data_IF_620598965573
#
_entry.id   IF_620598965573
#
_cell.length_a   1.000
_cell.length_b   1.000
_cell.length_c   1.000
_cell.angle_alpha   90.00
_cell.angle_beta   90.00
_cell.angle_gamma   90.00
#
_symmetry.space_group_name_H-M   'P 1'
#
loop_
_entity.id
_entity.type
_entity.pdbx_description
1 polymer ?
#
# COMPACT_ATOMS: atom_id res chain seq x y z
N UNK A 1 38.84 -67.56 -64.88
CA UNK A 1 37.56 -67.11 -65.30
C UNK A 1 37.70 -65.67 -64.93
N UNK A 2 38.05 -64.55 -64.16
CA UNK A 2 38.23 -63.46 -64.44
C UNK A 2 38.67 -62.90 -65.34
N UNK A 3 39.86 -63.18 -65.62
CA UNK A 3 40.60 -63.03 -67.18
C UNK A 3 39.75 -62.75 -68.04
N UNK A 4 39.09 -63.86 -68.25
CA UNK A 4 38.39 -64.61 -69.28
C UNK A 4 36.99 -63.76 -70.09
N UNK A 5 36.51 -62.83 -68.51
CA UNK A 5 34.63 -62.14 -68.43
C UNK A 5 35.20 -60.80 -68.53
N UNK A 6 36.53 -60.22 -67.95
CA UNK A 6 36.75 -59.10 -67.66
C UNK A 6 37.26 -57.97 -68.72
N UNK A 7 38.45 -58.71 -69.27
CA UNK A 7 39.27 -58.44 -70.30
C UNK A 7 40.18 -57.63 -69.72
N UNK A 8 40.42 -57.41 -68.83
CA UNK A 8 41.65 -57.01 -68.18
C UNK A 8 42.97 -57.52 -68.06
N UNK A 9 44.26 -56.54 -68.53
CA UNK A 9 45.33 -56.99 -68.58
C UNK A 9 46.37 -57.37 -67.62
N UNK A 10 45.69 -56.47 -66.62
CA UNK A 10 46.66 -56.79 -65.09
C UNK A 10 45.69 -57.50 -64.00
N UNK A 11 44.99 -58.01 -64.68
CA UNK A 11 44.25 -59.25 -63.62
C UNK A 11 45.37 -60.08 -62.63
N UNK A 12 46.66 -60.02 -63.01
CA UNK A 12 47.29 -60.39 -62.18
C UNK A 12 48.16 -59.63 -61.04
N UNK A 13 47.52 -58.66 -60.81
CA UNK A 13 47.78 -57.27 -59.81
C UNK A 13 46.34 -56.95 -59.16
N UNK A 14 45.36 -57.95 -59.46
CA UNK A 14 44.16 -58.19 -58.63
C UNK A 14 44.18 -59.08 -57.44
N UNK A 15 43.46 -58.57 -55.80
CA UNK A 15 43.63 -59.30 -55.31
C UNK A 15 42.37 -60.83 -55.32
N UNK A 16 42.82 -61.57 -54.99
CA UNK A 16 41.89 -62.57 -55.16
C UNK A 16 40.51 -63.16 -55.03
N UNK A 17 40.60 -62.22 -53.51
CA UNK A 17 39.31 -61.94 -52.56
C UNK A 17 38.22 -61.15 -53.14
N UNK A 18 39.09 -59.99 -54.30
CA UNK A 18 38.09 -59.30 -54.65
C UNK A 18 37.68 -59.76 -56.46
N UNK A 19 37.89 -61.09 -56.89
CA UNK A 19 37.32 -61.11 -58.06
C UNK A 19 35.99 -61.59 -58.13
N UNK A 20 35.08 -62.28 -56.93
CA UNK A 20 34.21 -62.77 -57.28
C UNK A 20 33.02 -61.10 -57.22
N UNK A 21 33.49 -59.98 -56.71
CA UNK A 21 32.89 -58.67 -56.82
C UNK A 21 32.94 -58.04 -58.12
N UNK A 22 34.26 -58.35 -58.89
CA UNK A 22 34.43 -57.94 -59.80
C UNK A 22 33.52 -58.72 -61.35
N UNK A 23 33.26 -59.72 -60.84
CA UNK A 23 32.77 -60.37 -62.18
C UNK A 23 30.90 -60.41 -61.72
N UNK A 24 31.08 -60.18 -60.63
CA UNK A 24 29.24 -59.70 -60.79
C UNK A 24 29.02 -58.32 -61.08
N UNK A 25 29.83 -57.62 -61.13
CA UNK A 25 29.75 -56.04 -61.22
C UNK A 25 29.99 -55.91 -62.81
N UNK A 26 30.78 -56.73 -63.22
CA UNK A 26 30.91 -56.85 -64.90
C UNK A 26 30.02 -57.53 -65.30
N UNK A 27 29.08 -58.31 -64.75
CA UNK A 27 27.50 -58.88 -65.15
C UNK A 27 26.56 -58.20 -65.27
N UNK A 28 26.62 -56.68 -64.59
CA UNK A 28 25.61 -55.57 -64.62
C UNK A 28 26.09 -54.38 -65.64
N UNK A 29 27.06 -55.33 -66.56
CA UNK A 29 27.29 -54.09 -67.26
C UNK A 29 27.66 -52.86 -67.25
N UNK A 30 26.96 -51.98 -68.72
CA UNK A 30 26.83 -50.63 -68.09
C UNK A 30 25.74 -49.96 -66.58
N UNK A 31 25.69 -50.58 -65.68
CA UNK A 31 25.18 -50.44 -64.81
C UNK A 31 26.09 -50.69 -63.36
N UNK A 32 27.09 -51.32 -63.47
CA UNK A 32 28.30 -51.40 -63.02
C UNK A 32 29.27 -50.64 -62.32
N UNK A 33 29.76 -50.55 -61.39
CA UNK A 33 30.39 -49.53 -60.58
C UNK A 33 31.37 -49.21 -61.47
N UNK A 34 32.74 -50.66 -62.26
CA UNK A 34 33.21 -49.89 -62.79
C UNK A 34 32.91 -48.92 -64.10
N UNK A 35 31.86 -49.14 -64.52
CA UNK A 35 31.67 -48.70 -65.70
C UNK A 35 31.10 -47.77 -65.26
N UNK A 36 30.61 -47.09 -64.60
CA UNK A 36 30.05 -45.86 -64.14
C UNK A 36 30.80 -44.88 -63.17
N UNK A 37 31.81 -45.57 -61.88
CA UNK A 37 32.56 -45.10 -61.95
C UNK A 37 34.18 -44.56 -62.57
N UNK A 38 34.55 -45.15 -63.20
CA UNK A 38 36.05 -45.25 -63.94
C UNK A 38 35.73 -45.34 -65.47
N UNK A 39 35.08 -45.48 -66.26
CA UNK A 39 34.36 -45.93 -67.50
C UNK A 39 34.98 -47.62 -68.11
N UNK A 40 35.17 -47.46 -69.21
CA UNK A 40 35.75 -48.29 -69.84
C UNK A 40 37.42 -48.58 -70.13
N UNK A 41 37.27 -49.20 -69.20
CA UNK A 41 39.42 -49.25 -68.84
C UNK A 41 39.77 -50.68 -69.39
N UNK A 42 40.57 -51.05 -70.05
CA UNK A 42 41.04 -52.29 -70.44
C UNK A 42 42.51 -52.64 -69.23
N UNK A 43 42.73 -51.69 -68.23
CA UNK A 43 43.07 -51.98 -66.89
C UNK A 43 42.37 -51.54 -65.61
N UNK A 44 42.18 -52.42 -64.71
CA UNK A 44 41.91 -52.12 -63.36
C UNK A 44 42.67 -51.42 -62.81
N UNK A 45 44.08 -51.35 -62.27
CA UNK A 45 44.91 -50.42 -62.05
C UNK A 45 44.35 -50.74 -60.36
N UNK A 46 44.87 -51.91 -59.74
CA UNK A 46 44.04 -51.87 -58.00
C UNK A 46 44.39 -50.71 -57.29
N UNK A 47 45.91 -50.01 -57.73
CA UNK A 47 46.84 -49.70 -56.70
C UNK A 47 46.51 -47.62 -56.62
N UNK A 48 45.49 -48.02 -58.22
CA UNK A 48 45.30 -46.29 -58.11
C UNK A 48 44.20 -45.59 -57.50
N UNK A 49 45.41 -44.72 -57.28
CA UNK A 49 44.16 -43.32 -56.26
C UNK A 49 43.01 -43.09 -56.80
N UNK A 50 42.17 -43.02 -56.31
CA UNK A 50 40.20 -42.87 -56.99
C UNK A 50 40.24 -41.32 -56.59
N UNK A 51 39.39 -40.56 -57.67
CA UNK A 51 39.06 -39.38 -56.97
C UNK A 51 37.90 -39.15 -56.45
N UNK A 52 37.23 -38.23 -55.46
CA UNK A 52 36.26 -37.86 -54.80
C UNK A 52 35.14 -38.14 -55.70
N UNK A 53 34.92 -37.51 -57.25
CA UNK A 53 33.73 -37.75 -58.04
C UNK A 53 33.18 -39.11 -57.87
N UNK A 54 34.53 -39.98 -58.32
CA UNK A 54 34.61 -41.69 -58.48
C UNK A 54 34.29 -42.58 -57.26
N UNK A 55 34.87 -42.29 -55.98
CA UNK A 55 34.31 -42.85 -54.75
C UNK A 55 33.04 -42.52 -54.60
N UNK A 56 32.14 -41.03 -55.22
CA UNK A 56 30.65 -40.59 -55.09
C UNK A 56 30.20 -41.77 -55.76
N UNK A 57 30.13 -41.60 -57.25
CA UNK A 57 29.52 -42.58 -58.12
C UNK A 57 29.74 -44.14 -57.65
N UNK A 58 30.76 -44.21 -56.90
CA UNK A 58 30.43 -45.93 -56.45
C UNK A 58 29.99 -46.35 -55.41
N UNK A 59 29.57 -45.08 -54.50
CA UNK A 59 29.13 -45.25 -53.53
C UNK A 59 27.52 -44.73 -53.74
N UNK A 60 27.26 -44.00 -54.68
CA UNK A 60 25.85 -43.93 -55.02
C UNK A 60 25.20 -44.92 -55.88
N UNK A 61 26.01 -45.93 -56.33
CA UNK A 61 25.79 -46.69 -57.38
C UNK A 61 25.74 -48.13 -56.75
N UNK A 62 26.70 -48.37 -56.10
CA UNK A 62 26.81 -49.85 -55.75
C UNK A 62 26.02 -50.09 -54.10
N UNK A 63 26.32 -51.67 -54.14
CA UNK A 63 25.52 -51.79 -53.01
C UNK A 63 25.49 -51.15 -51.56
N UNK A 64 26.50 -50.19 -51.68
CA UNK A 64 26.36 -49.49 -50.45
C UNK A 64 25.05 -47.89 -50.16
N UNK A 65 24.43 -48.00 -51.24
CA UNK A 65 23.82 -46.95 -51.67
C UNK A 65 22.62 -46.75 -50.66
N UNK A 66 22.02 -47.72 -50.69
CA UNK A 66 20.86 -47.80 -49.44
C UNK A 66 21.45 -47.05 -48.15
N UNK A 67 22.08 -47.77 -47.62
CA UNK A 67 23.07 -47.34 -46.47
C UNK A 67 23.32 -46.09 -46.55
N UNK A 68 24.40 -45.45 -47.55
CA UNK A 68 24.80 -44.18 -47.48
C UNK A 68 23.47 -43.15 -47.54
N UNK A 69 22.42 -43.68 -47.84
CA UNK A 69 21.55 -42.64 -48.38
C UNK A 69 20.62 -42.38 -47.40
N UNK A 70 20.28 -43.40 -46.55
CA UNK A 70 19.64 -43.54 -45.21
C UNK A 70 20.55 -43.20 -44.02
N UNK A 71 21.87 -42.93 -43.94
CA UNK A 71 22.75 -42.24 -43.32
C UNK A 71 22.42 -40.45 -43.26
N UNK A 72 22.49 -40.14 -44.79
CA UNK A 72 22.08 -38.89 -45.00
C UNK A 72 21.11 -38.38 -44.30
N UNK A 73 19.57 -39.08 -45.07
CA UNK A 73 18.48 -38.91 -44.23
C UNK A 73 18.49 -38.34 -42.65
N UNK A 74 19.04 -39.16 -42.38
CA UNK A 74 19.32 -39.10 -40.72
C UNK A 74 20.00 -38.39 -40.24
N UNK A 75 21.49 -37.86 -40.89
CA UNK A 75 22.06 -36.36 -40.55
C UNK A 75 21.54 -35.48 -40.79
N UNK A 76 20.67 -35.03 -42.44
CA UNK A 76 19.66 -33.86 -42.26
C UNK A 76 18.53 -33.92 -41.77
N UNK A 77 18.01 -34.91 -41.06
CA UNK A 77 16.68 -34.63 -39.77
C UNK A 77 17.24 -34.57 -38.71
N UNK A 78 18.69 -35.02 -38.37
CA UNK A 78 19.42 -34.74 -36.70
C UNK A 78 20.10 -32.85 -37.07
N UNK A 79 19.88 -32.44 -38.17
CA UNK A 79 20.43 -31.55 -38.53
C UNK A 79 19.28 -30.01 -38.49
N UNK A 80 17.95 -30.66 -38.54
CA UNK A 80 16.62 -29.96 -39.05
C UNK A 80 16.19 -29.70 -37.12
N UNK A 81 16.75 -30.88 -36.50
CA UNK A 81 15.94 -31.03 -35.07
C UNK A 81 17.01 -30.01 -33.87
N UNK A 82 18.35 -29.99 -34.53
CA UNK A 82 19.14 -29.40 -33.66
C UNK A 82 18.99 -27.75 -33.87
N UNK A 83 18.28 -27.43 -35.32
CA UNK A 83 18.41 -26.20 -35.78
C UNK A 83 17.45 -25.74 -34.94
N UNK A 84 15.79 -26.59 -34.79
CA UNK A 84 14.93 -26.43 -34.11
C UNK A 84 15.05 -26.24 -32.90
N UNK A 85 15.55 -26.78 -32.01
CA UNK A 85 16.27 -26.99 -30.50
C UNK A 85 17.02 -25.49 -30.67
N UNK A 86 18.06 -25.11 -31.30
CA UNK A 86 18.67 -23.97 -31.17
C UNK A 86 17.72 -22.73 -31.47
N UNK A 87 17.01 -22.45 -32.31
CA UNK A 87 15.98 -22.08 -32.38
C UNK A 87 14.78 -21.81 -31.07
N UNK A 88 14.34 -22.86 -30.91
CA UNK A 88 14.00 -22.65 -29.63
C UNK A 88 14.55 -22.39 -28.29
N UNK A 89 15.39 -22.88 -27.90
CA UNK A 89 16.47 -22.40 -26.61
C UNK A 89 16.59 -20.71 -27.22
N UNK A 90 17.30 -20.13 -28.16
CA UNK A 90 17.36 -18.32 -28.02
C UNK A 90 15.19 -17.95 -28.27
N UNK A 91 14.47 -18.55 -28.57
CA UNK A 91 13.52 -17.84 -28.20
C UNK A 91 13.21 -18.01 -26.45
N UNK A 92 13.68 -19.29 -26.08
CA UNK A 92 13.49 -19.19 -24.14
C UNK A 92 14.30 -18.24 -23.75
N UNK A 93 15.53 -17.77 -23.99
CA UNK A 93 16.64 -16.48 -23.48
C UNK A 93 15.54 -15.24 -23.91
N UNK A 94 15.21 -15.46 -24.77
CA UNK A 94 14.32 -13.61 -25.05
C UNK A 94 13.40 -13.85 -24.46
N UNK A 95 12.67 -14.71 -24.06
CA UNK A 95 11.04 -14.44 -23.12
C UNK A 95 11.56 -14.38 -21.74
N UNK A 96 12.71 -15.07 -21.77
CA UNK A 96 13.07 -15.22 -20.29
C UNK A 96 13.73 -13.59 -19.80
N UNK A 97 14.31 -13.08 -20.69
CA UNK A 97 14.88 -11.73 -20.41
C UNK A 97 13.78 -10.72 -20.65
N UNK A 98 12.94 -10.32 -21.42
CA UNK A 98 11.76 -9.84 -21.40
C UNK A 98 10.93 -9.53 -20.29
N UNK A 99 10.88 -11.01 -19.67
CA UNK A 99 10.27 -11.24 -18.49
C UNK A 99 10.92 -10.64 -17.65
N UNK A 100 12.11 -10.69 -17.20
CA UNK A 100 12.85 -10.34 -15.78
C UNK A 100 12.98 -8.82 -16.16
N UNK A 101 13.07 -8.11 -17.36
CA UNK A 101 12.74 -6.99 -17.50
C UNK A 101 11.67 -6.07 -17.18
N UNK A 102 10.57 -6.70 -17.40
CA UNK A 102 9.25 -6.37 -17.59
C UNK A 102 9.20 -6.32 -15.80
N UNK A 103 9.41 -7.68 -15.30
CA UNK A 103 9.07 -7.31 -13.34
C UNK A 103 10.27 -6.50 -12.74
N UNK A 104 11.39 -5.86 -13.28
CA UNK A 104 12.47 -5.32 -13.04
C UNK A 104 11.44 -3.92 -12.78
N UNK A 105 10.71 -3.26 -13.57
CA UNK A 105 10.16 -2.14 -14.00
C UNK A 105 9.03 -2.28 -13.42
N UNK A 106 8.21 -3.19 -13.22
CA UNK A 106 7.40 -3.32 -12.50
C UNK A 106 7.51 -2.89 -10.58
N UNK A 107 8.24 -3.56 -10.50
CA UNK A 107 8.95 -3.95 -8.87
C UNK A 107 9.53 -2.22 -8.40
N UNK A 108 10.17 -1.85 -9.54
CA UNK A 108 10.35 -0.33 -9.15
C UNK A 108 9.61 0.49 -9.28
N UNK A 109 8.70 0.60 -10.27
CA UNK A 109 7.36 1.43 -9.90
C UNK A 109 6.24 0.96 -8.59
N UNK A 110 6.25 -0.04 -7.80
CA UNK A 110 5.51 -0.28 -7.08
C UNK A 110 6.06 0.19 -5.57
N UNK A 111 8.24 0.42 -5.61
CA UNK A 111 8.57 0.23 -4.29
C UNK A 111 8.56 1.96 -4.69
N UNK A 112 8.34 2.82 -5.37
CA UNK A 112 7.98 4.25 -5.86
C UNK A 112 6.93 4.68 -4.96
N UNK A 113 5.77 4.06 -5.10
CA UNK A 113 4.32 4.17 -4.57
C UNK A 113 4.16 3.59 -3.31
N UNK A 114 4.60 2.96 -3.16
CA UNK A 114 4.98 2.31 -1.45
C UNK A 114 5.95 3.46 -0.57
N UNK A 115 7.14 4.12 -1.37
CA UNK A 115 7.45 5.12 -0.64
C UNK A 115 6.67 6.25 -0.55
N UNK A 116 5.79 6.87 -1.51
CA UNK A 116 5.05 7.60 -1.81
C UNK A 116 3.84 7.68 -0.28
N UNK A 117 3.47 6.23 -0.64
CA UNK A 117 2.56 6.50 0.35
C UNK A 117 2.92 6.20 2.26
N UNK A 118 3.96 5.76 2.37
CA UNK A 118 4.77 5.62 3.11
C UNK A 118 5.26 7.29 3.71
N UNK A 119 5.68 8.28 3.04
CA UNK A 119 5.86 9.90 3.42
C UNK A 119 4.42 10.18 3.71
N UNK A 120 3.67 9.85 2.21
CA UNK A 120 1.95 10.58 2.93
C UNK A 120 1.69 10.15 4.25
N UNK A 121 1.87 8.84 4.82
CA UNK A 121 1.43 8.56 5.75
C UNK A 121 2.50 9.51 7.42
N UNK A 122 3.12 9.50 7.01
CA UNK A 122 4.42 10.28 8.06
C UNK A 122 3.91 11.53 8.27
N UNK A 123 3.68 12.06 7.06
CA UNK A 123 3.13 12.91 6.88
C UNK A 123 1.53 13.39 7.97
N UNK A 124 0.72 12.72 7.75
CA UNK A 124 -0.41 12.40 8.51
C UNK A 124 -0.26 12.09 10.05
N UNK A 125 0.50 11.53 10.35
CA UNK A 125 0.78 10.98 11.82
C UNK A 125 1.14 12.27 12.36
N UNK A 126 2.26 13.50 12.10
CA UNK A 126 3.02 14.11 12.55
C UNK A 126 1.46 15.28 12.51
N UNK A 127 1.30 15.58 11.48
CA UNK A 127 -0.26 16.24 11.49
C UNK A 127 -1.32 16.22 12.85
N UNK A 128 -1.76 15.02 12.83
CA UNK A 128 -2.79 14.01 14.22
C UNK A 128 -1.58 14.44 15.73
N UNK A 129 -0.39 14.18 14.97
CA UNK A 129 0.07 14.76 16.93
C UNK A 129 -0.04 16.13 17.03
N UNK A 130 0.29 16.96 16.16
CA UNK A 130 0.13 18.69 16.44
C UNK A 130 -1.45 18.43 16.85
N UNK A 131 -2.05 18.10 16.00
CA UNK A 131 -3.57 18.52 16.15
C UNK A 131 -4.44 18.25 17.73
N UNK A 132 -3.61 16.57 17.96
CA UNK A 132 -4.13 16.41 19.40
C UNK A 132 -3.30 17.09 20.65
N UNK A 133 -2.09 17.75 20.21
CA UNK A 133 -1.41 18.73 21.23
C UNK A 133 -2.49 19.86 21.62
N UNK A 134 -2.80 20.45 20.36
CA UNK A 134 -2.98 21.49 20.29
C UNK A 134 -4.98 21.72 20.99
N UNK A 135 -5.36 20.19 20.80
CA UNK A 135 -6.82 19.91 21.62
C UNK A 135 -6.56 19.80 22.62
N UNK A 136 -5.44 19.11 23.13
CA UNK A 136 -5.14 18.73 24.84
C UNK A 136 -5.02 20.38 25.44
N UNK A 137 -4.29 21.34 24.65
CA UNK A 137 -3.97 22.13 25.57
C UNK A 137 -5.38 23.55 25.84
N UNK A 138 -6.06 23.21 24.29
CA UNK A 138 -7.30 23.56 24.71
C UNK A 138 -8.29 23.39 25.50
N UNK A 139 -8.11 21.89 25.82
CA UNK A 139 -9.02 20.95 26.79
C UNK A 139 -8.51 21.54 28.02
N UNK A 140 -7.37 21.73 28.58
CA UNK A 140 -6.82 22.42 29.59
C UNK A 140 -7.22 23.69 30.48
N UNK A 141 -7.21 24.53 28.67
CA UNK A 141 -7.55 26.06 29.04
C UNK A 141 -8.84 26.20 29.43
N UNK A 142 -9.92 25.47 28.89
CA UNK A 142 -11.12 24.94 28.50
C UNK A 142 -11.39 24.65 30.60
N UNK A 143 -10.84 23.89 31.14
CA UNK A 143 -11.05 23.34 32.24
C UNK A 143 -10.96 24.60 32.75
N UNK A 144 -9.84 25.24 33.04
CA UNK A 144 -9.26 26.63 33.68
C UNK A 144 -10.64 27.62 33.97
N UNK A 145 -10.64 27.90 32.69
CA UNK A 145 -11.77 28.86 32.57
C UNK A 145 -13.37 28.21 33.08
N UNK A 146 -13.32 26.98 33.01
CA UNK A 146 -14.98 26.34 34.03
C UNK A 146 -14.19 26.89 35.56
N UNK A 147 -13.03 25.90 35.91
CA UNK A 147 -13.05 26.05 37.62
C UNK A 147 -13.22 27.75 37.65
N UNK A 148 -12.36 28.51 36.95
CA UNK A 148 -12.58 29.78 37.92
C UNK A 148 -14.22 30.47 37.42
N UNK A 149 -14.97 30.39 36.50
CA UNK A 149 -16.17 30.19 36.87
C UNK A 149 -17.07 29.57 37.70
N UNK A 150 -16.90 28.30 38.25
CA UNK A 150 -17.50 28.24 39.16
C UNK A 150 -16.87 28.76 40.78
N UNK A 151 -15.35 28.61 40.87
CA UNK A 151 -15.09 29.34 41.99
C UNK A 151 -15.80 31.20 42.22
N UNK A 152 -16.06 31.91 41.11
CA UNK A 152 -16.45 33.33 40.42
C UNK A 152 -18.32 32.62 41.29
N UNK A 153 -19.11 31.90 40.60
CA UNK A 153 -20.33 30.82 41.13
C UNK A 153 -20.46 30.95 42.40
N UNK A 154 -19.93 30.15 43.34
CA UNK A 154 -19.81 30.18 44.68
C UNK A 154 -19.44 31.40 45.84
N UNK A 155 -18.53 32.04 45.17
CA UNK A 155 -18.76 33.73 46.00
C UNK A 155 -20.01 34.14 45.73
N UNK A 156 -20.66 34.17 44.23
CA UNK A 156 -21.71 35.16 43.56
C UNK A 156 -22.63 34.79 44.90
N UNK A 157 -22.83 33.14 45.35
CA UNK A 157 -23.84 32.54 46.21
C UNK A 157 -24.20 32.91 47.20
N UNK A 158 -22.46 33.19 47.61
CA UNK A 158 -22.35 33.57 49.22
C UNK A 158 -22.91 34.63 49.57
N UNK A 159 -22.53 35.90 48.27
CA UNK A 159 -23.19 36.82 48.74
C UNK A 159 -24.35 37.25 48.47
N UNK A 160 -25.25 36.38 47.98
CA UNK A 160 -26.88 36.54 47.14
C UNK A 160 -26.72 36.02 49.34
N UNK A 161 -26.79 34.90 49.59
CA UNK A 161 -27.29 34.79 51.08
C UNK A 161 -26.80 35.96 51.66
N UNK A 162 -25.93 36.64 52.17
CA UNK A 162 -25.56 37.42 52.86
C UNK A 162 -26.60 38.71 52.46
N UNK A 163 -26.90 39.08 50.97
CA UNK A 163 -28.19 40.11 51.05
C UNK A 163 -29.30 39.89 51.46
N UNK A 164 -29.67 38.37 51.23
CA UNK A 164 -31.27 37.83 51.90
C UNK A 164 -31.22 37.99 53.56
N UNK A 165 -30.07 37.91 54.45
CA UNK A 165 -29.80 37.74 55.88
C UNK A 165 -29.76 39.20 55.82
N UNK A 166 -29.22 40.50 55.16
CA UNK A 166 -29.22 41.69 55.20
C UNK A 166 -30.83 42.13 55.41
N UNK A 167 -31.17 41.81 54.30
CA UNK A 167 -32.84 41.79 53.67
C UNK A 167 -33.93 41.44 54.77
N UNK A 168 -33.52 40.04 55.81
CA UNK A 168 -34.28 39.69 56.33
C UNK A 168 -34.58 40.53 58.09
N UNK A 169 -33.24 40.52 58.66
CA UNK A 169 -33.19 41.33 59.65
C UNK A 169 -33.56 43.43 59.15
N UNK A 170 -33.34 43.99 57.91
CA UNK A 170 -34.21 44.80 57.92
C UNK A 170 -35.94 45.02 57.84
N UNK A 171 -35.73 43.99 57.13
CA UNK A 171 -37.84 43.90 56.93
C UNK A 171 -38.32 43.48 58.78
N UNK A 172 -37.36 42.52 59.75
CA UNK A 172 -37.25 42.72 61.35
C UNK A 172 -37.49 44.31 61.84
N UNK A 173 -36.39 44.62 61.87
CA UNK A 173 -36.38 46.26 62.07
C UNK A 173 -37.00 46.78 61.82
N UNK A 174 -37.92 47.20 60.53
CA UNK A 174 -38.86 47.97 59.69
C UNK A 174 -40.37 47.35 61.26
N UNK A 175 -40.44 46.55 60.53
CA UNK A 175 -41.93 45.96 61.81
C UNK A 175 -41.68 46.57 63.32
N UNK A 176 -40.06 46.52 63.97
CA UNK A 176 -40.23 46.84 65.50
C UNK A 176 -39.90 48.18 65.26
N UNK A 177 -39.44 49.70 64.03
CA UNK A 177 -39.75 50.68 64.27
C UNK A 177 -41.04 51.16 63.87
N UNK A 178 -42.24 50.53 63.35
CA UNK A 178 -43.52 50.38 63.35
C UNK A 178 -44.05 50.55 63.98
N UNK A 179 -44.02 49.31 64.91
CA UNK A 179 -44.24 48.61 66.78
C UNK A 179 -44.22 50.27 67.59
N UNK A 180 -42.93 50.57 67.70
CA UNK A 180 -42.43 51.66 68.30
C UNK A 180 -42.98 53.14 67.66
N UNK A 181 -43.55 53.13 66.64
CA UNK A 181 -43.86 54.63 66.27
C UNK A 181 -45.34 54.71 66.55
N UNK A 182 -46.55 53.15 66.47
CA UNK A 182 -47.57 53.16 67.09
C UNK A 182 -47.43 53.69 68.62
N UNK A 183 -46.80 52.93 69.06
CA UNK A 183 -46.53 52.75 70.78
C UNK A 183 -46.21 55.00 71.64
N UNK A 184 -45.18 55.71 70.37
CA UNK A 184 -45.01 56.64 70.84
C UNK A 184 -46.57 57.38 70.76
N UNK A 185 -46.89 57.38 69.30
CA UNK A 185 -48.14 58.26 69.12
C UNK A 185 -49.61 57.84 70.19
N UNK A 186 -49.33 56.53 70.73
CA UNK A 186 -50.24 56.48 71.54
C UNK A 186 -50.10 57.27 72.79
N UNK A 187 -48.82 57.39 73.46
CA UNK A 187 -48.07 57.77 74.38
C UNK A 187 -48.15 59.79 73.94
N UNK A 188 -48.31 59.99 72.94
CA UNK A 188 -48.52 61.18 72.25
C UNK A 188 -49.94 61.82 72.46
N UNK A 189 -50.88 60.94 71.92
CA UNK A 189 -52.00 61.21 72.51
C UNK A 189 -52.58 60.80 73.82
N UNK A 190 -52.28 60.33 74.74
CA UNK A 190 -52.38 60.69 76.49
C UNK A 190 -51.30 61.43 76.83
N UNK A 191 -50.32 61.91 76.31
CA UNK A 191 -49.73 63.19 76.68
C UNK A 191 -50.48 64.18 76.70
N UNK A 192 -51.05 64.51 75.50
CA UNK A 192 -52.13 65.56 75.22
C UNK A 192 -53.29 66.03 76.01
N UNK A 193 -53.82 64.60 76.21
CA UNK A 193 -55.15 64.68 77.03
C UNK A 193 -54.47 64.67 78.39
N UNK A 194 -53.67 64.21 79.02
CA UNK A 194 -53.31 64.74 80.42
C UNK A 194 -52.88 66.26 80.28
N UNK A 195 -52.43 67.21 78.83
CA UNK A 195 -51.99 68.69 78.60
C UNK A 195 -53.27 69.50 79.02
N UNK A 196 -54.75 69.21 78.26
CA UNK A 196 -55.70 69.51 78.28
C UNK A 196 -56.36 69.32 79.43
N UNK A 197 -56.30 68.24 80.14
CA UNK A 197 -57.00 68.29 81.83
C UNK A 197 -56.08 69.17 82.29
N UNK A 198 -54.80 69.44 82.80
CA UNK A 198 -54.03 70.04 83.50
C UNK A 198 -54.16 72.12 82.71
N UNK A 199 -54.22 72.46 81.45
CA UNK A 199 -55.01 73.45 80.97
C UNK A 199 -56.68 73.56 82.21
N UNK A 200 -57.12 72.67 81.75
CA UNK A 200 -58.58 72.71 82.25
C UNK A 200 -58.32 72.53 84.14
N UNK A 201 -57.84 72.35 84.47
CA UNK A 201 -57.52 72.48 85.94
C UNK A 201 -57.21 73.64 86.32
N UNK A 202 -56.30 74.15 85.77
CA UNK A 202 -55.25 75.50 85.93
C UNK A 202 -55.97 76.66 85.16
N UNK A 203 -57.09 76.83 84.64
CA UNK A 203 -58.84 76.97 84.18
C UNK A 203 -58.90 77.58 85.80
N UNK A 204 -59.45 76.20 86.36
CA UNK A 204 -60.64 75.83 87.24
C UNK A 204 -59.74 76.72 88.72
N UNK A 205 -58.94 76.30 88.94
CA UNK A 205 -57.91 76.79 89.96
C UNK A 205 -57.52 78.06 90.34
N UNK A 206 -57.51 79.10 88.57
CA UNK A 206 -57.74 80.22 88.78
C UNK A 206 -59.18 81.02 88.90
N UNK A 207 -60.17 80.70 88.47
CA UNK A 207 -61.60 80.75 89.07
C UNK A 207 -61.59 80.79 90.65
N UNK A 208 -61.20 79.31 91.23
CA UNK A 208 -61.23 79.35 92.55
C UNK A 208 -60.47 80.47 93.26
N UNK A 209 -59.25 81.00 92.77
CA UNK A 209 -58.17 81.73 93.46
C UNK A 209 -58.97 83.01 92.96
N UNK A 210 -59.94 83.42 92.16
CA UNK A 210 -60.70 84.87 92.29
C UNK A 210 -61.66 84.47 92.79
N UNK A 211 -62.52 83.36 93.16
CA UNK A 211 -62.98 83.10 94.30
C UNK A 211 -62.73 83.65 95.74
N UNK A 212 -61.64 82.58 96.07
CA UNK A 212 -61.45 82.82 97.43
C UNK A 212 -61.07 84.33 97.72
N UNK A 213 -60.27 84.98 96.51
CA UNK A 213 -60.01 86.25 96.40
C UNK A 213 -60.97 87.50 96.77
N UNK A 214 -62.56 87.09 96.44
CA UNK A 214 -63.47 88.09 96.55
C UNK A 214 -64.58 87.46 98.12
N UNK A 215 -63.86 85.85 98.81
CA UNK A 215 -63.94 85.69 99.98
C UNK A 215 -63.89 86.29 101.37
N UNK A 216 -62.67 87.42 101.04
CA UNK A 216 -61.55 87.96 102.13
C UNK A 216 -62.34 89.53 102.00
#
# INVERSE_FOLDING_TARGET
ILHQVSGFIDTDKIHPNACPALVADLSSGEQGIIALAFGYTRLFQPDKPVTKAQAAIALATGDASDIVSEELARIEAESIAENAVAAHSALVEQVEKDINASFEQELFLEKEKISAIERMAEEAKLELETLRAQREEDNVAMEKERAAIESEMEVFSKLRNEVQDQLQSLMSNKVEIAYEKERIKKLREQAEVENNEITRLQYDLEVERKALSMAR
#
